data_IF_488974319004
#
_entry.id   IF_488974319004
#
_cell.length_a   1.000
_cell.length_b   1.000
_cell.length_c   1.000
_cell.angle_alpha   90.00
_cell.angle_beta   90.00
_cell.angle_gamma   90.00
#
_symmetry.space_group_name_H-M   'P 1'
#
loop_
_entity.id
_entity.type
_entity.pdbx_description
1 polymer ?
#
# COMPACT_ATOMS: atom_id res chain seq x y z
N UNK A 1 -7.08 -12.31 -15.43
CA UNK A 1 -7.50 -10.73 -14.90
C UNK A 1 -6.68 -10.38 -14.43
N UNK A 2 -6.24 -9.24 -15.15
CA UNK A 2 -5.77 -7.81 -14.08
C UNK A 2 -6.36 -7.44 -12.82
N UNK A 3 -5.37 -7.29 -11.73
CA UNK A 3 -5.75 -6.70 -10.79
C UNK A 3 -5.03 -5.84 -9.98
N UNK A 4 -5.23 -4.80 -9.03
CA UNK A 4 -4.50 -4.25 -8.12
C UNK A 4 -4.95 -3.72 -7.07
N UNK A 5 -4.58 -4.46 -5.89
CA UNK A 5 -5.46 -4.40 -4.98
C UNK A 5 -4.54 -3.43 -3.32
N UNK A 6 -3.46 -2.49 -3.88
CA UNK A 6 -3.06 -1.94 -3.06
C UNK A 6 -2.61 -0.31 -3.56
N UNK A 7 -3.83 0.22 -3.04
CA UNK A 7 -3.87 1.67 -3.29
C UNK A 7 -4.22 2.85 -2.63
N UNK A 8 -3.55 3.96 -2.15
CA UNK A 8 -4.28 4.98 -1.45
C UNK A 8 -4.98 6.11 -2.41
N UNK A 9 -6.19 6.56 -1.71
CA UNK A 9 -6.61 7.73 -2.55
C UNK A 9 -5.68 8.93 -2.05
N UNK A 10 -5.28 8.88 -0.86
CA UNK A 10 -4.43 9.77 -0.54
C UNK A 10 -3.16 9.44 0.66
N UNK A 11 -1.74 10.12 0.20
CA UNK A 11 -1.21 9.74 1.28
C UNK A 11 -0.48 11.28 1.83
N UNK A 12 -0.34 11.29 3.17
CA UNK A 12 0.55 12.69 3.54
C UNK A 12 1.54 12.40 3.99
N UNK A 13 2.65 13.38 4.36
CA UNK A 13 2.39 14.44 4.93
C UNK A 13 2.28 15.39 3.63
N UNK A 14 1.03 16.56 3.71
CA UNK A 14 1.02 17.50 2.63
C UNK A 14 2.52 18.73 2.33
N UNK A 15 3.23 18.61 1.39
CA UNK A 15 4.50 18.97 0.93
C UNK A 15 3.88 19.63 -0.40
N UNK A 16 4.80 21.04 -0.92
CA UNK A 16 5.01 21.44 -2.13
C UNK A 16 5.24 20.38 -3.20
N UNK A 17 5.85 19.28 -2.45
CA UNK A 17 6.44 17.63 -3.42
C UNK A 17 4.46 17.39 -3.92
N UNK A 18 4.06 16.64 -2.79
CA UNK A 18 2.74 16.43 -2.71
C UNK A 18 1.73 16.99 -3.74
N UNK A 19 1.72 18.37 -3.79
CA UNK A 19 0.51 19.08 -4.17
C UNK A 19 1.09 19.07 -5.80
N UNK A 20 2.48 19.06 -6.42
CA UNK A 20 3.12 18.53 -7.46
C UNK A 20 2.88 17.76 -8.32
N UNK A 21 2.51 15.94 -7.10
CA UNK A 21 2.29 15.15 -7.72
C UNK A 21 0.97 15.13 -8.23
N UNK A 22 -0.48 16.07 -6.93
CA UNK A 22 -1.59 16.20 -7.75
C UNK A 22 -1.72 17.10 -8.77
N UNK A 23 -0.67 18.21 -9.57
CA UNK A 23 -1.18 18.54 -10.83
C UNK A 23 -0.79 17.90 -11.93
N UNK A 24 0.23 16.63 -11.44
CA UNK A 24 0.93 15.80 -12.96
C UNK A 24 0.07 14.72 -13.12
N UNK A 25 -0.89 14.73 -12.13
CA UNK A 25 -1.98 13.50 -11.63
C UNK A 25 -3.57 14.31 -12.61
N UNK A 26 -3.45 15.89 -12.34
CA UNK A 26 -4.51 16.09 -13.06
C UNK A 26 -4.48 16.57 -14.15
N UNK A 27 -2.98 16.94 -14.66
CA UNK A 27 -2.60 17.57 -15.98
C UNK A 27 -2.56 15.90 -17.27
N UNK A 28 -2.77 14.67 -16.27
CA UNK A 28 -2.72 13.47 -17.48
C UNK A 28 -4.14 13.30 -17.89
N UNK A 29 -5.12 13.67 -17.16
CA UNK A 29 -6.56 13.08 -17.54
C UNK A 29 -7.19 14.74 -17.83
N UNK A 30 -7.02 15.77 -17.26
CA UNK A 30 -7.33 17.09 -17.43
C UNK A 30 -6.29 18.29 -18.08
N UNK A 31 -5.46 18.16 -19.35
CA UNK A 31 -4.50 19.26 -19.65
C UNK A 31 -5.19 20.42 -20.30
N UNK A 32 -5.08 21.21 -19.07
CA UNK A 32 -4.73 22.75 -19.37
C UNK A 32 -4.60 23.42 -20.52
N UNK A 33 -4.99 24.22 -21.55
CA UNK A 33 -4.46 24.81 -22.41
C UNK A 33 -3.77 25.88 -22.42
N UNK A 34 -2.80 26.22 -23.78
CA UNK A 34 -1.80 27.38 -23.19
C UNK A 34 -0.76 27.56 -22.09
N UNK A 35 -0.25 26.66 -22.04
CA UNK A 35 1.31 25.68 -21.58
C UNK A 35 2.05 27.23 -21.15
N UNK A 36 2.85 27.22 -19.43
CA UNK A 36 3.69 28.63 -19.66
C UNK A 36 3.09 29.68 -20.21
N UNK A 37 1.09 30.19 -20.04
CA UNK A 37 1.02 31.36 -19.68
C UNK A 37 0.77 31.73 -18.27
N UNK A 38 0.14 33.38 -17.80
CA UNK A 38 0.15 33.54 -17.03
C UNK A 38 -1.49 32.69 -16.27
N UNK A 39 -2.17 32.83 -17.64
CA UNK A 39 -3.75 32.63 -17.51
C UNK A 39 -3.93 31.06 -17.26
N UNK A 40 -2.88 30.23 -18.02
CA UNK A 40 -2.53 28.77 -17.54
C UNK A 40 -1.97 28.73 -16.27
N UNK A 41 -0.98 29.54 -15.75
CA UNK A 41 -0.59 29.07 -14.33
C UNK A 41 -1.70 29.47 -13.36
N UNK A 42 -2.86 30.62 -13.13
CA UNK A 42 -4.05 30.84 -12.50
C UNK A 42 -5.18 30.17 -12.64
N UNK A 43 -5.52 29.03 -13.78
CA UNK A 43 -6.44 28.42 -13.92
C UNK A 43 -5.75 26.93 -13.00
N UNK A 44 -4.91 26.79 -13.04
CA UNK A 44 -3.78 25.72 -12.56
C UNK A 44 -4.07 25.63 -11.12
N UNK A 45 -3.55 26.85 -10.80
CA UNK A 45 -3.57 26.83 -9.03
C UNK A 45 -5.18 27.54 -8.98
N UNK A 46 -5.88 27.92 -9.37
CA UNK A 46 -7.78 27.41 -9.31
C UNK A 46 -7.62 26.23 -8.78
N UNK A 47 -7.67 25.61 -10.09
CA UNK A 47 -7.99 23.79 -9.74
C UNK A 47 -7.47 22.94 -8.36
N UNK A 48 -6.33 23.31 -8.30
CA UNK A 48 -4.90 23.09 -6.95
C UNK A 48 -5.92 23.21 -5.72
N UNK A 49 -6.13 24.45 -5.61
CA UNK A 49 -6.94 24.91 -4.28
C UNK A 49 -8.31 24.41 -4.27
N UNK A 50 -9.06 24.25 -5.52
CA UNK A 50 -10.54 23.24 -4.92
C UNK A 50 -10.15 21.66 -4.68
N UNK A 51 -9.08 21.02 -5.19
CA UNK A 51 -8.72 19.68 -5.12
C UNK A 51 -8.11 19.22 -3.18
N UNK A 52 -7.74 20.70 -2.98
CA UNK A 52 -6.68 20.69 -1.71
C UNK A 52 -8.43 20.87 -0.48
N UNK A 53 -8.89 22.04 -1.20
CA UNK A 53 -10.32 21.81 -0.15
C UNK A 53 -11.49 20.89 -0.47
N UNK A 54 -11.47 20.36 -1.43
CA UNK A 54 -12.27 19.01 -1.12
C UNK A 54 -12.09 17.90 -0.83
N UNK A 55 -10.90 17.95 -0.77
CA UNK A 55 -10.22 16.71 -0.21
C UNK A 55 -10.29 15.25 -1.32
N UNK A 56 -9.53 13.75 -0.83
CA UNK A 56 -9.43 12.97 -1.82
C UNK A 56 -10.72 12.36 -2.00
N UNK A 57 -11.88 12.28 -1.05
CA UNK A 57 -13.11 11.49 -1.20
C UNK A 57 -14.72 12.08 -2.32
N UNK A 58 -13.94 13.00 -2.93
CA UNK A 58 -14.45 13.47 -4.10
C UNK A 58 -15.04 12.29 -5.64
N UNK A 59 -16.14 12.39 -6.05
CA UNK A 59 -16.63 11.72 -7.05
C UNK A 59 -15.46 12.28 -8.08
N UNK A 60 -15.20 13.37 -8.51
CA UNK A 60 -14.33 14.12 -9.41
C UNK A 60 -12.84 13.40 -9.30
N UNK A 61 -11.93 12.99 -7.93
CA UNK A 61 -11.30 12.80 -8.02
C UNK A 61 -10.91 11.01 -7.86
N UNK A 62 -11.86 10.20 -7.43
CA UNK A 62 -11.80 8.67 -7.84
C UNK A 62 -12.21 8.60 -8.85
N UNK A 63 -12.88 9.05 -9.47
CA UNK A 63 -13.21 8.67 -11.09
C UNK A 63 -12.24 8.74 -12.30
N UNK A 64 -10.93 9.47 -11.79
CA UNK A 64 -9.58 9.65 -12.26
C UNK A 64 -8.65 8.04 -12.05
N UNK A 65 -8.95 7.25 -11.21
CA UNK A 65 -8.71 6.01 -10.90
C UNK A 65 -8.86 5.30 -11.25
N UNK A 66 -10.68 5.61 -11.87
CA UNK A 66 -11.48 4.58 -12.46
C UNK A 66 -11.15 4.51 -13.96
N UNK A 67 -10.65 5.98 -14.42
CA UNK A 67 -10.36 6.00 -15.87
C UNK A 67 -8.85 5.43 -15.78
N UNK A 68 -8.02 5.52 -15.20
CA UNK A 68 -6.58 4.73 -15.10
C UNK A 68 -6.77 3.01 -15.28
N UNK A 69 -7.99 2.56 -14.54
CA UNK A 69 -7.90 1.34 -14.11
C UNK A 69 -8.58 0.62 -15.83
N UNK A 70 -9.67 1.43 -16.42
CA UNK A 70 -10.40 1.36 -17.57
C UNK A 70 -9.49 1.30 -18.24
N UNK A 71 -8.26 2.43 -18.47
CA UNK A 71 -7.25 2.36 -19.56
C UNK A 71 -6.31 1.20 -19.56
N UNK A 72 -5.75 0.78 -18.60
CA UNK A 72 -4.90 -0.30 -18.08
C UNK A 72 -5.45 -1.55 -18.29
N UNK A 73 -6.96 -1.87 -18.22
CA UNK A 73 -7.67 -2.75 -18.44
C UNK A 73 -7.88 -3.92 -17.34
N UNK A 74 -7.58 -2.88 -16.27
CA UNK A 74 -7.71 -4.21 -15.01
C UNK A 74 -9.29 -3.81 -14.77
N UNK A 75 -9.75 -5.07 -13.88
CA UNK A 75 -10.72 -5.67 -13.75
C UNK A 75 -10.99 -5.50 -12.43
N UNK A 76 -9.94 -5.58 -11.16
CA UNK A 76 -10.64 -5.46 -9.90
C UNK A 76 -9.38 -4.42 -9.02
N UNK A 77 -10.27 -3.29 -8.65
CA UNK A 77 -8.36 -2.72 -8.02
C UNK A 77 -9.65 -2.31 -6.34
N UNK A 78 -8.26 -2.21 -5.49
CA UNK A 78 -8.63 -2.62 -3.80
C UNK A 78 -7.85 -0.96 -3.41
N UNK A 79 -8.62 -0.41 -2.79
CA UNK A 79 -8.72 0.66 -2.14
C UNK A 79 -7.97 0.13 -0.22
N UNK A 80 -6.98 1.02 0.20
CA UNK A 80 -6.61 0.47 1.27
C UNK A 80 -6.35 1.81 1.92
N UNK A 81 -6.26 2.89 2.59
CA UNK A 81 -5.95 4.31 2.76
C UNK A 81 -5.29 3.67 4.27
N UNK A 82 -4.01 4.25 4.56
CA UNK A 82 -3.24 3.70 5.98
C UNK A 82 -4.34 3.90 7.03
N UNK A 83 -3.96 3.27 7.77
CA UNK A 83 -5.26 3.10 9.17
C UNK A 83 -4.90 4.67 10.35
N UNK A 84 -3.65 5.15 9.91
CA UNK A 84 -2.93 5.77 10.67
C UNK A 84 -3.12 6.83 10.21
N UNK A 85 -3.98 7.40 9.16
CA UNK A 85 -4.85 8.66 9.01
C UNK A 85 -5.77 8.57 9.15
N UNK A 86 -6.75 7.92 9.53
CA UNK A 86 -7.87 8.00 10.53
C UNK A 86 -7.68 8.73 12.22
N UNK A 87 -9.14 9.57 12.28
CA UNK A 87 -9.24 10.24 13.94
C UNK A 87 -9.55 8.98 14.66
N UNK A 88 -10.00 8.48 14.21
CA UNK A 88 -10.81 6.65 14.97
C UNK A 88 -9.40 6.39 15.44
N UNK A 89 -8.37 5.73 14.97
CA UNK A 89 -7.25 5.16 15.24
C UNK A 89 -6.22 5.97 16.40
N UNK A 90 -6.66 7.38 16.44
CA UNK A 90 -5.54 8.09 17.38
C UNK A 90 -5.12 7.61 18.40
N UNK A 91 -6.06 6.26 19.17
CA UNK A 91 -5.26 6.09 20.34
C UNK A 91 -4.49 4.71 20.65
N UNK A 92 -4.28 3.72 18.98
CA UNK A 92 -3.32 3.21 19.32
C UNK A 92 -2.32 3.73 18.46
N UNK A 93 -2.36 4.15 17.65
CA UNK A 93 -0.46 4.86 17.05
C UNK A 93 -0.12 5.45 18.35
N UNK A 94 -0.86 6.36 19.21
CA UNK A 94 -0.30 7.00 20.43
C UNK A 94 0.12 5.92 21.17
N UNK A 95 -0.14 5.14 21.25
CA UNK A 95 0.31 3.76 22.47
C UNK A 95 1.58 3.45 21.51
N UNK A 96 1.47 3.10 20.55
CA UNK A 96 2.50 2.32 20.14
C UNK A 96 3.70 2.93 19.08
N UNK A 97 3.64 3.84 18.41
CA UNK A 97 4.31 4.66 18.09
C UNK A 97 5.75 5.28 19.18
N UNK A 98 6.87 5.52 19.24
CA UNK A 98 7.44 5.96 20.09
C UNK A 98 7.08 7.87 19.69
N UNK A 99 6.36 8.20 20.76
CA UNK A 99 5.78 9.78 20.78
C UNK A 99 6.52 10.47 21.69
N UNK A 100 7.87 9.64 22.43
CA UNK A 100 8.14 10.53 23.56
C UNK A 100 9.05 11.96 22.91
N UNK A 101 9.37 12.85 24.16
CA UNK A 101 10.37 13.74 24.09
C UNK A 101 11.95 13.39 23.31
N UNK A 102 12.28 12.41 23.38
CA UNK A 102 13.38 12.29 22.53
C UNK A 102 13.22 12.70 21.21
N UNK A 103 14.41 13.17 20.29
CA UNK A 103 14.47 13.56 18.65
C UNK A 103 13.67 12.59 18.28
N UNK A 104 14.17 11.39 18.09
CA UNK A 104 12.97 10.33 17.01
C UNK A 104 11.41 10.40 17.67
N UNK A 105 10.68 10.54 18.89
CA UNK A 105 9.56 10.55 19.61
C UNK A 105 9.18 11.97 18.82
N UNK A 106 9.61 13.08 19.00
CA UNK A 106 9.51 14.37 18.75
C UNK A 106 8.72 14.56 17.24
N UNK A 107 9.73 14.06 16.19
CA UNK A 107 9.64 14.10 14.51
C UNK A 107 8.44 13.13 14.40
N UNK A 108 8.39 11.19 15.39
CA UNK A 108 6.71 10.73 14.43
C UNK A 108 5.83 11.20 15.67
N UNK A 109 5.85 11.84 16.45
CA UNK A 109 4.48 12.74 16.82
C UNK A 109 3.89 13.86 15.99
N UNK A 110 5.00 14.66 15.62
CA UNK A 110 4.51 15.90 14.32
C UNK A 110 4.43 15.01 13.08
N UNK A 111 4.83 13.98 12.69
CA UNK A 111 4.85 13.24 11.59
C UNK A 111 3.21 12.84 11.91
N UNK A 112 3.02 12.25 13.11
CA UNK A 112 1.85 11.60 13.09
C UNK A 112 0.47 12.66 12.97
N UNK A 113 0.56 13.64 13.76
CA UNK A 113 -0.11 14.82 13.58
C UNK A 113 -0.44 15.07 12.73
N UNK A 114 0.16 15.41 11.77
CA UNK A 114 0.41 16.12 9.80
C UNK A 114 -0.60 14.83 8.77
N UNK A 115 -0.53 13.94 9.50
CA UNK A 115 -1.03 12.38 8.40
C UNK A 115 -2.60 12.05 8.86
N UNK A 116 -3.03 12.44 10.12
CA UNK A 116 -4.25 12.24 10.99
C UNK A 116 -5.27 13.27 10.61
N UNK A 117 -5.57 12.83 9.54
CA UNK A 117 -6.42 13.86 9.13
C UNK A 117 -8.05 13.66 8.54
N UNK A 118 -8.13 12.25 8.61
CA UNK A 118 -9.49 12.07 7.84
C UNK A 118 -10.53 10.85 8.70
N UNK A 119 -11.58 11.19 8.88
CA UNK A 119 -12.92 9.93 9.48
C UNK A 119 -12.85 8.90 8.75
N UNK A 120 -12.57 7.39 9.35
CA UNK A 120 -12.97 6.12 8.82
C UNK A 120 -13.89 5.96 8.24
N UNK A 121 -15.18 6.71 8.60
CA UNK A 121 -16.74 6.92 8.48
C UNK A 121 -16.65 7.12 6.93
N UNK A 122 -16.43 8.72 7.03
CA UNK A 122 -16.54 8.94 5.18
C UNK A 122 -15.63 8.75 4.41
N UNK A 123 -14.47 7.86 4.52
CA UNK A 123 -13.89 7.09 3.48
C UNK A 123 -13.95 5.86 3.12
N UNK A 124 -14.61 4.96 4.22
CA UNK A 124 -15.71 3.78 4.08
C UNK A 124 -17.18 3.76 2.90
N UNK A 125 -17.66 5.20 3.32
CA UNK A 125 -18.88 5.73 2.46
C UNK A 125 -18.42 6.12 1.33
N UNK A 126 -17.37 6.77 0.94
CA UNK A 126 -17.08 7.28 -0.16
C UNK A 126 -16.70 6.06 -0.90
N UNK A 127 -15.87 4.95 -0.85
CA UNK A 127 -15.57 3.93 -1.09
C UNK A 127 -16.95 3.14 -1.85
N UNK A 128 -17.94 2.94 -0.77
CA UNK A 128 -19.24 1.82 -1.52
C UNK A 128 -19.77 2.89 -2.34
N UNK A 129 -20.12 4.16 -1.98
CA UNK A 129 -20.73 4.92 -3.14
C UNK A 129 -20.18 5.01 -4.39
N UNK A 130 -18.83 4.85 -4.45
CA UNK A 130 -18.04 4.21 -5.36
C UNK A 130 -18.36 2.83 -6.39
N UNK A 131 -18.84 1.97 -5.66
CA UNK A 131 -18.71 0.58 -6.60
C UNK A 131 -19.97 0.66 -7.43
N UNK A 132 -21.19 0.85 -7.28
CA UNK A 132 -21.93 1.03 -8.66
C UNK A 132 -21.77 1.27 -9.81
N UNK A 133 -21.01 2.84 -9.49
CA UNK A 133 -20.60 3.74 -10.86
C UNK A 133 -19.31 2.85 -11.28
N UNK A 134 -18.40 2.71 -10.68
CA UNK A 134 -17.59 1.36 -11.16
C UNK A 134 -17.54 0.67 -12.18
N UNK A 135 -18.43 -0.12 -10.98
CA UNK A 135 -19.37 -1.48 -11.63
C UNK A 135 -19.58 -1.12 -13.29
N UNK A 136 -20.42 -0.40 -13.53
CA UNK A 136 -21.17 0.60 -14.50
C UNK A 136 -20.36 0.10 -15.84
N UNK A 137 -18.32 0.30 -15.47
CA UNK A 137 -17.80 0.45 -16.13
C UNK A 137 -16.86 -0.30 -16.37
N UNK A 138 -16.97 -1.66 -15.85
CA UNK A 138 -16.73 -2.71 -16.11
C UNK A 138 -15.25 -2.96 -14.97
N UNK A 139 -15.25 -2.37 -13.96
CA UNK A 139 -14.46 -2.19 -13.18
C UNK A 139 -15.04 -2.66 -11.69
N UNK A 140 -14.49 -3.45 -10.72
CA UNK A 140 -15.08 -3.84 -9.30
C UNK A 140 -14.25 -3.00 -8.49
N UNK A 141 -14.47 -2.34 -7.66
CA UNK A 141 -13.95 -1.55 -6.21
C UNK A 141 -13.91 -3.00 -5.54
N UNK A 142 -12.96 -2.73 -4.84
CA UNK A 142 -12.90 -3.08 -3.12
C UNK A 142 -12.83 -2.27 -2.52
N UNK A 143 -13.36 -2.21 -1.00
CA UNK A 143 -13.24 -1.79 -0.08
C UNK A 143 -11.79 -2.28 0.93
N UNK A 144 -11.09 -1.71 0.71
CA UNK A 144 -9.62 -2.52 1.90
C UNK A 144 -9.02 -1.10 3.17
N UNK A 145 -8.36 -1.94 3.87
CA UNK A 145 -7.75 -1.17 4.72
C UNK A 145 -6.20 -1.61 5.11
N UNK A 146 -5.08 -1.06 4.85
CA UNK A 146 -4.05 -1.34 5.37
C UNK A 146 -3.72 -0.56 6.42
N UNK A 147 -3.37 -1.71 7.61
CA UNK A 147 -3.08 -1.72 9.42
C UNK A 147 -2.03 -1.78 9.97
N UNK A 148 -0.71 -1.40 10.31
CA UNK A 148 -0.32 -1.38 10.47
C UNK A 148 -0.11 -2.38 12.54
N UNK A 149 0.75 -3.47 11.94
CA UNK A 149 0.93 -4.32 12.80
C UNK A 149 1.48 -3.70 14.11
N UNK A 150 1.39 -4.05 15.40
CA UNK A 150 2.62 -3.49 16.39
C UNK A 150 2.37 -4.89 17.30
N UNK A 151 3.45 -5.32 18.08
CA UNK A 151 3.37 -6.64 19.09
C UNK A 151 2.24 -6.11 20.04
N UNK A 152 1.58 -7.20 20.49
CA UNK A 152 0.20 -6.99 21.73
C UNK A 152 -0.32 -5.80 21.59
N UNK A 153 -0.79 -5.64 20.17
CA UNK A 153 -2.12 -4.69 19.82
C UNK A 153 -3.10 -5.41 19.28
N UNK A 154 -3.55 -6.82 19.22
CA UNK A 154 -4.35 -7.85 18.17
C UNK A 154 -5.89 -7.43 19.38
N UNK A 155 -5.74 -6.94 20.52
CA UNK A 155 -7.09 -6.38 21.10
C UNK A 155 -7.71 -5.04 20.39
N UNK A 156 -6.88 -4.00 19.95
CA UNK A 156 -7.43 -2.70 19.74
C UNK A 156 -7.32 -2.80 18.26
N UNK A 157 -6.63 -3.14 17.58
CA UNK A 157 -6.66 -3.41 16.12
C UNK A 157 -8.01 -4.44 16.06
N UNK A 158 -8.54 -5.17 16.38
CA UNK A 158 -9.47 -5.81 16.23
C UNK A 158 -10.71 -5.26 16.45
N UNK A 159 -10.91 -4.45 17.41
CA UNK A 159 -11.72 -3.47 17.41
C UNK A 159 -11.89 -2.01 16.59
N UNK A 160 -10.43 -1.81 16.04
CA UNK A 160 -10.73 -0.12 14.90
C UNK A 160 -11.39 -1.33 13.65
N UNK A 161 -10.58 -2.84 13.41
CA UNK A 161 -10.88 -2.98 12.11
C UNK A 161 -12.23 -3.34 12.17
N UNK A 162 -13.38 -3.77 13.10
CA UNK A 162 -14.54 -3.93 13.14
C UNK A 162 -15.45 -2.62 12.79
N UNK A 163 -14.83 -1.45 12.54
CA UNK A 163 -16.01 0.01 12.35
C UNK A 163 -15.78 -0.08 10.89
N UNK A 164 -15.44 -0.78 9.89
CA UNK A 164 -15.48 -1.27 8.47
C UNK A 164 -15.72 -2.13 8.12
N UNK A 165 -17.02 -2.48 7.31
CA UNK A 165 -17.36 -4.15 6.80
C UNK A 165 -16.72 -4.24 5.26
N UNK A 166 -15.16 -4.04 5.72
CA UNK A 166 -13.95 -4.35 4.52
C UNK A 166 -13.87 -5.74 3.40
N UNK A 167 -13.60 -5.50 2.35
CA UNK A 167 -13.80 -6.50 1.44
C UNK A 167 -12.70 -7.06 2.02
N UNK A 168 -11.41 -6.90 2.18
CA UNK A 168 -10.13 -7.23 3.23
C UNK A 168 -9.18 -6.28 3.53
N UNK A 169 -8.40 -6.77 4.57
CA UNK A 169 -7.24 -5.86 5.26
C UNK A 169 -6.04 -6.47 5.11
N UNK A 170 -4.89 -5.57 4.64
CA UNK A 170 -3.49 -5.72 4.93
C UNK A 170 -3.18 -5.50 5.94
N UNK A 171 -2.16 -5.88 6.34
CA UNK A 171 -1.41 -6.04 7.58
C UNK A 171 0.23 -5.85 7.24
N UNK A 172 0.63 -4.57 7.54
CA UNK A 172 1.88 -4.05 7.04
C UNK A 172 2.61 -3.95 8.45
N UNK A 173 4.15 -4.26 8.36
CA UNK A 173 4.87 -3.50 9.39
C UNK A 173 5.61 -2.48 8.87
N UNK A 174 5.35 -1.24 9.46
CA UNK A 174 6.06 0.09 9.09
C UNK A 174 7.06 0.52 10.77
N UNK A 175 6.74 -0.72 11.52
CA UNK A 175 7.14 0.49 12.86
C UNK A 175 8.25 -0.89 13.41
N UNK A 176 9.16 -0.59 14.08
CA UNK A 176 9.88 -1.30 15.14
C UNK A 176 10.04 -0.94 16.41
N UNK A 177 9.26 -1.29 17.14
CA UNK A 177 9.67 -0.77 18.86
C UNK A 177 9.34 0.74 19.06
N UNK A 178 8.36 0.94 17.64
CA UNK A 178 8.08 2.61 17.69
C UNK A 178 8.35 3.02 16.91
N UNK A 179 9.47 2.70 16.51
CA UNK A 179 10.66 3.94 15.22
C UNK A 179 9.44 3.16 14.07
N UNK A 180 9.52 3.96 13.20
CA UNK A 180 8.56 4.27 11.76
C UNK A 180 10.05 4.15 11.11
N UNK A 181 10.50 3.57 10.16
CA UNK A 181 11.52 2.48 9.30
C UNK A 181 11.95 3.22 8.09
N UNK A 182 10.37 3.62 7.30
CA UNK A 182 10.41 3.70 6.75
C UNK A 182 9.83 5.36 6.08
N UNK A 183 10.18 5.97 7.10
CA UNK A 183 10.10 7.66 7.26
C UNK A 183 10.86 8.17 7.02
N UNK A 184 11.89 9.05 5.85
CA UNK A 184 12.58 9.58 5.36
C UNK A 184 13.97 9.87 6.74
N UNK A 185 12.69 10.90 7.68
CA UNK A 185 13.07 11.78 8.79
C UNK A 185 14.23 10.72 9.91
N UNK A 186 13.64 9.62 9.92
CA UNK A 186 14.29 8.46 11.30
C UNK A 186 15.25 7.72 10.54
N UNK A 187 15.56 7.63 9.09
CA UNK A 187 15.95 7.19 8.64
C UNK A 187 17.56 6.88 9.31
N UNK A 188 18.19 7.95 10.02
CA UNK A 188 19.32 7.89 10.80
C UNK A 188 18.94 6.30 12.16
N UNK A 189 18.17 6.18 12.48
CA UNK A 189 17.98 5.18 13.33
C UNK A 189 18.85 3.58 12.67
N UNK A 190 19.03 3.64 11.20
CA UNK A 190 19.99 2.51 10.55
C UNK A 190 20.70 2.35 10.98
N UNK A 191 21.70 4.06 11.21
CA UNK A 191 23.12 3.73 11.80
C UNK A 191 23.55 3.35 12.59
N UNK A 192 22.60 3.68 14.04
CA UNK A 192 23.19 3.66 15.50
C UNK A 192 22.67 2.17 15.72
N UNK A 193 22.02 1.68 15.02
CA UNK A 193 21.37 0.45 15.62
C UNK A 193 22.10 -0.88 14.65
N UNK A 194 22.30 -1.78 15.40
CA UNK A 194 22.98 -3.40 14.68
C UNK A 194 21.83 -3.47 13.53
N UNK A 195 22.02 -3.89 12.17
CA UNK A 195 21.31 -3.82 11.07
C UNK A 195 20.78 -5.43 11.19
N UNK A 196 21.19 -6.60 11.67
CA UNK A 196 21.32 -7.96 12.39
C UNK A 196 19.39 -7.80 13.12
N UNK A 197 20.08 -7.30 14.15
CA UNK A 197 18.56 -7.20 14.91
C UNK A 197 17.67 -6.39 14.51
N UNK A 198 18.16 -5.63 14.38
CA UNK A 198 17.00 -4.71 12.98
C UNK A 198 15.99 -5.61 12.19
N UNK A 199 16.43 -6.33 11.38
CA UNK A 199 15.85 -7.80 10.76
C UNK A 199 15.37 -8.71 11.21
N UNK A 200 16.11 -9.23 12.06
CA UNK A 200 15.43 -10.13 13.02
C UNK A 200 14.35 -9.81 13.68
N UNK A 201 13.91 -8.66 14.42
CA UNK A 201 13.15 -7.79 15.28
C UNK A 201 12.06 -7.66 13.91
N UNK A 202 12.31 -7.28 12.85
CA UNK A 202 11.28 -6.89 12.01
C UNK A 202 10.49 -8.29 11.24
N UNK A 203 11.30 -9.58 11.04
CA UNK A 203 10.51 -10.92 10.46
C UNK A 203 9.74 -11.35 11.55
N UNK A 204 10.46 -10.96 12.95
CA UNK A 204 9.54 -11.94 13.91
C UNK A 204 8.14 -11.17 14.19
N UNK A 205 8.43 -9.78 14.23
CA UNK A 205 7.05 -9.06 13.99
C UNK A 205 6.12 -9.45 12.86
N UNK A 206 6.59 -9.59 11.52
CA UNK A 206 5.90 -10.19 10.47
C UNK A 206 5.32 -11.54 10.55
N UNK A 207 6.50 -12.17 11.15
CA UNK A 207 5.45 -13.71 11.78
C UNK A 207 4.43 -13.51 13.02
N UNK A 208 4.60 -12.74 13.33
CA UNK A 208 3.62 -12.31 14.97
C UNK A 208 2.33 -12.00 14.08
N UNK A 209 2.23 -10.97 12.92
CA UNK A 209 1.26 -10.41 12.80
C UNK A 209 0.49 -11.60 11.95
N UNK A 210 1.25 -12.39 10.91
CA UNK A 210 0.95 -13.67 9.89
C UNK A 210 -0.27 -14.35 11.04
N UNK A 211 0.65 -14.77 12.64
CA UNK A 211 -0.46 -15.57 13.26
C UNK A 211 -1.64 -15.00 13.97
N UNK A 212 -1.53 -13.95 13.79
CA UNK A 212 -2.85 -13.60 14.27
C UNK A 212 -4.15 -13.84 13.73
N UNK A 213 -3.99 -14.15 12.46
CA UNK A 213 -4.67 -13.87 11.87
C UNK A 213 -6.44 -12.66 11.49
N UNK A 214 -5.68 -11.74 11.76
CA UNK A 214 -6.42 -10.28 11.82
C UNK A 214 -6.42 -9.88 9.77
N UNK A 215 -5.40 -10.67 9.42
CA UNK A 215 -5.07 -9.74 8.05
C UNK A 215 -5.28 -10.87 7.11
N UNK A 216 -5.96 -10.16 6.36
CA UNK A 216 -6.31 -11.07 4.72
C UNK A 216 -5.16 -11.44 3.25
N UNK A 217 -4.15 -10.23 3.94
CA UNK A 217 -2.75 -10.02 3.04
C UNK A 217 -1.92 -9.57 3.82
N UNK A 218 -0.92 -10.12 4.10
CA UNK A 218 0.83 -9.06 4.35
C UNK A 218 1.59 -8.89 3.34
N UNK A 219 1.58 -7.63 3.56
CA UNK A 219 2.07 -6.14 2.91
C UNK A 219 3.40 -6.13 2.67
N UNK A 220 4.28 -6.02 1.47
CA UNK A 220 5.66 -6.06 1.22
C UNK A 220 6.85 -6.10 2.08
N UNK A 221 6.36 -7.69 2.42
CA UNK A 221 7.01 -8.69 3.16
C UNK A 221 9.03 -8.34 3.57
N UNK A 222 9.65 -7.51 2.61
CA UNK A 222 11.03 -7.25 3.08
C UNK A 222 11.46 -5.82 3.14
N UNK A 223 9.90 -4.91 3.14
CA UNK A 223 10.08 -3.40 2.87
C UNK A 223 11.44 -2.90 4.10
N UNK A 224 12.33 -3.69 4.79
CA UNK A 224 13.05 -2.58 5.68
C UNK A 224 14.19 -2.05 4.93
N UNK A 225 14.30 -2.75 3.87
CA UNK A 225 15.32 -3.04 2.78
C UNK A 225 15.12 -1.31 2.59
N UNK A 226 14.15 -0.80 2.33
CA UNK A 226 13.56 0.73 2.09
C UNK A 226 14.69 1.81 1.57
N UNK A 227 15.75 1.97 2.36
CA UNK A 227 16.70 3.03 2.40
C UNK A 227 17.95 2.70 2.08
N UNK A 228 17.79 1.05 1.21
CA UNK A 228 19.14 0.56 0.60
C UNK A 228 20.26 0.12 2.32
N UNK A 229 19.67 0.18 3.49
CA UNK A 229 19.81 -0.52 4.81
C UNK A 229 19.45 -2.20 4.50
N UNK A 230 20.66 -3.16 3.82
CA UNK A 230 20.19 -4.66 4.00
C UNK A 230 21.53 -5.57 4.08
N UNK A 231 20.68 -6.64 4.74
CA UNK A 231 21.81 -7.50 4.87
C UNK A 231 22.16 -8.74 3.34
N UNK A 232 22.99 -9.82 3.44
CA UNK A 232 22.97 -10.34 2.29
C UNK A 232 22.00 -11.15 2.36
N UNK A 233 21.28 -11.49 1.15
CA UNK A 233 20.03 -11.37 0.48
C UNK A 233 20.26 -12.89 1.08
N UNK A 234 21.19 -13.89 0.34
CA UNK A 234 21.48 -15.13 1.19
C UNK A 234 20.91 -15.46 2.54
N UNK A 235 21.66 -14.62 3.13
CA UNK A 235 21.49 -14.40 5.21
C UNK A 235 20.35 -14.19 5.36
N UNK A 236 19.05 -14.45 4.02
CA UNK A 236 17.69 -14.35 5.03
C UNK A 236 17.20 -15.14 4.47
N UNK A 237 17.51 -15.90 3.66
CA UNK A 237 16.65 -17.41 3.61
C UNK A 237 16.02 -18.11 4.71
N UNK A 238 16.82 -18.38 5.98
CA UNK A 238 15.40 -18.54 6.94
C UNK A 238 14.15 -17.88 7.10
N UNK A 239 14.68 -16.79 7.13
CA UNK A 239 13.08 -15.94 7.07
C UNK A 239 12.53 -16.77 6.30
N UNK A 240 12.50 -16.23 5.09
CA UNK A 240 11.54 -15.96 3.93
C UNK A 240 11.40 -17.52 4.19
N UNK A 241 11.82 -18.77 4.51
CA UNK A 241 11.09 -19.68 4.27
C UNK A 241 10.27 -20.03 5.63
N UNK A 242 10.23 -19.46 6.53
CA UNK A 242 9.65 -19.45 8.54
C UNK A 242 7.81 -18.49 7.71
N UNK A 243 8.62 -17.47 7.18
CA UNK A 243 7.56 -16.65 6.84
C UNK A 243 6.31 -17.15 5.68
N UNK A 244 6.90 -17.79 4.59
CA UNK A 244 6.10 -18.96 3.80
C UNK A 244 5.61 -20.15 4.37
N UNK A 245 6.32 -20.45 5.30
CA UNK A 245 5.42 -21.64 6.23
C UNK A 245 4.10 -20.30 6.94
N UNK A 246 4.70 -19.68 7.81
CA UNK A 246 3.41 -18.89 8.21
C UNK A 246 2.53 -18.46 7.61
N UNK A 247 2.53 -18.01 6.34
CA UNK A 247 1.92 -17.39 5.46
C UNK A 247 0.95 -18.76 4.92
N UNK A 248 1.55 -20.05 4.44
CA UNK A 248 0.75 -21.25 4.08
C UNK A 248 -0.17 -21.77 5.39
N UNK A 249 0.82 -21.78 6.72
CA UNK A 249 -0.28 -22.78 7.72
C UNK A 249 -1.44 -21.54 8.42
N UNK A 250 -1.45 -20.39 8.23
CA UNK A 250 -2.40 -19.70 8.27
C UNK A 250 -3.19 -19.15 7.60
N UNK A 251 -3.00 -19.45 5.84
CA UNK A 251 -4.18 -19.61 4.97
C UNK A 251 -3.86 -17.80 4.15
N UNK A 252 -3.20 -17.35 4.82
CA UNK A 252 -2.81 -15.40 4.30
C UNK A 252 -2.18 -15.41 3.25
N UNK A 253 -2.73 -14.69 2.70
CA UNK A 253 -1.87 -14.09 1.30
C UNK A 253 -0.98 -13.11 1.75
N UNK A 254 -0.24 -13.02 0.31
CA UNK A 254 0.70 -11.64 0.06
C UNK A 254 0.67 -11.06 -1.08
N UNK A 255 1.31 -10.48 -1.09
CA UNK A 255 1.39 -9.56 -2.45
C UNK A 255 3.31 -9.15 -3.50
N UNK A 256 2.90 -9.38 -4.42
CA UNK A 256 4.10 -8.38 -5.24
C UNK A 256 4.06 -7.13 -5.25
N UNK A 257 4.51 -6.45 -4.66
CA UNK A 257 3.96 -5.08 -4.39
C UNK A 257 5.52 -4.01 -5.54
N UNK A 258 4.89 -3.07 -6.15
CA UNK A 258 5.97 -2.25 -7.12
C UNK A 258 6.29 -0.68 -6.13
N UNK A 259 5.69 -0.46 -5.30
CA UNK A 259 5.93 0.75 -4.64
C UNK A 259 7.35 1.09 -3.94
N UNK A 260 8.02 0.28 -3.52
CA UNK A 260 9.37 0.23 -3.38
C UNK A 260 10.62 0.40 -4.12
N UNK A 261 9.50 -0.18 -5.54
CA UNK A 261 10.93 0.00 -7.31
C UNK A 261 10.99 1.88 -7.52
N UNK A 262 9.86 2.22 -6.99
CA UNK A 262 9.72 3.39 -7.79
C UNK A 262 9.27 4.72 -6.91
N UNK A 263 8.81 4.90 -5.70
CA UNK A 263 8.87 5.36 -4.68
C UNK A 263 9.99 5.93 -3.65
N UNK A 264 11.02 4.77 -3.92
CA UNK A 264 11.84 4.70 -2.64
C UNK A 264 13.44 4.29 -3.22
N UNK A 265 14.91 4.59 -2.26
CA UNK A 265 15.82 4.26 -2.97
C UNK A 265 16.39 3.15 -3.38
N UNK A 266 15.59 1.87 -2.90
CA UNK A 266 16.36 0.92 -2.91
C UNK A 266 15.76 0.54 -4.46
N UNK A 267 14.88 0.55 -4.70
CA UNK A 267 14.52 0.28 -6.54
C UNK A 267 14.41 -1.13 -6.78
N UNK A 268 13.80 -1.80 -6.12
CA UNK A 268 13.20 -3.18 -6.17
C UNK A 268 12.57 -3.62 -5.45
N UNK A 269 11.30 -4.59 -6.88
CA UNK A 269 10.75 -4.62 -5.88
C UNK A 269 9.83 -5.48 -4.47
N UNK A 270 8.79 -5.58 -4.31
CA UNK A 270 8.72 -5.83 -2.35
C UNK A 270 7.44 -7.59 -2.63
N UNK A 271 8.16 -8.82 -2.57
CA UNK A 271 9.35 -8.90 -1.89
C UNK A 271 10.38 -9.04 -3.20
N UNK A 272 11.63 -8.99 -2.45
CA UNK A 272 12.80 -9.22 -3.38
C UNK A 272 12.68 -10.25 -3.97
N UNK A 273 13.92 -10.33 -5.32
CA UNK A 273 13.76 -11.57 -6.07
C UNK A 273 13.68 -12.82 -5.53
N UNK A 274 14.66 -13.11 -4.86
CA UNK A 274 14.87 -14.52 -4.23
C UNK A 274 13.53 -15.14 -2.92
N UNK A 275 13.21 -13.83 -2.50
CA UNK A 275 12.22 -14.04 -1.37
C UNK A 275 10.80 -14.37 -2.34
N UNK A 276 10.29 -13.31 -3.24
CA UNK A 276 9.29 -14.16 -4.31
C UNK A 276 9.43 -15.93 -4.79
N UNK A 277 10.73 -15.95 -5.02
CA UNK A 277 11.07 -17.57 -5.59
C UNK A 277 10.90 -18.84 -4.33
N UNK A 278 10.54 -17.69 -2.86
CA UNK A 278 10.50 -19.18 -1.94
C UNK A 278 9.15 -19.22 -1.81
N UNK A 279 8.35 -18.07 -1.82
CA UNK A 279 6.82 -17.57 -1.78
C UNK A 279 6.16 -18.89 -2.82
N UNK A 280 6.71 -18.41 -3.76
CA UNK A 280 6.31 -19.47 -5.19
C UNK A 280 6.58 -20.43 -5.01
N UNK A 281 7.65 -21.06 -4.87
CA UNK A 281 7.70 -22.47 -4.16
C UNK A 281 6.99 -23.36 -3.17
N UNK A 282 6.66 -22.29 -1.95
CA UNK A 282 5.95 -22.94 -0.86
C UNK A 282 4.37 -22.99 -1.25
N UNK A 283 4.05 -22.21 -2.83
CA UNK A 283 3.20 -22.07 -3.12
C UNK A 283 1.66 -21.04 -2.03
N UNK A 284 2.48 -19.99 -1.89
CA UNK A 284 2.46 -19.07 -0.90
C UNK A 284 0.88 -17.89 -1.85
N UNK A 285 -0.45 -17.85 -1.67
CA UNK A 285 -1.38 -17.27 -2.07
C UNK A 285 -0.39 -15.39 -2.48
N UNK A 286 -0.17 -15.12 -3.56
CA UNK A 286 -0.03 -13.62 -3.94
C UNK A 286 -1.39 -12.83 -4.68
N UNK A 287 -1.37 -11.89 -4.54
CA UNK A 287 -2.10 -10.51 -5.04
C UNK A 287 -0.83 -9.88 -5.58
N UNK A 288 -1.61 -9.10 -6.56
CA UNK A 288 -0.54 -7.67 -7.14
C UNK A 288 -0.79 -6.54 -6.32
N UNK A 289 -0.03 -5.57 -6.51
CA UNK A 289 -0.61 -4.19 -6.19
C UNK A 289 0.55 -3.41 -6.83
N UNK A 290 0.05 -1.99 -7.19
CA UNK A 290 1.51 -0.96 -7.89
C UNK A 290 1.35 -0.16 -6.63
N UNK A 291 0.86 0.17 -5.44
CA UNK A 291 1.27 0.87 -4.23
C UNK A 291 0.85 2.06 -4.65
N UNK A 292 0.00 2.44 -5.27
CA UNK A 292 -0.45 3.79 -5.99
C UNK A 292 -1.17 4.68 -4.99
N UNK A 293 -0.83 6.27 -5.24
CA UNK A 293 -0.74 6.83 -4.15
C UNK A 293 -1.34 7.96 -4.95
N UNK A 294 -1.05 8.23 -6.16
CA UNK A 294 -1.99 9.09 -7.38
C UNK A 294 -2.64 7.70 -8.75
N UNK A 295 -3.90 9.26 -9.01
CA UNK A 295 -4.54 8.44 -10.40
C UNK A 295 -3.64 7.92 -11.44
N UNK A 296 -2.45 8.45 -11.77
CA UNK A 296 -1.80 7.73 -12.88
C UNK A 296 0.07 7.19 -12.48
N UNK A 297 -0.16 6.76 -10.59
CA UNK A 297 0.83 5.35 -10.57
C UNK A 297 -0.41 3.90 -10.34
N UNK A 298 -2.04 3.99 -10.47
CA UNK A 298 -2.59 2.93 -10.50
C UNK A 298 -1.97 1.83 -11.18
N UNK A 299 -2.24 0.93 -11.73
CA UNK A 299 -1.79 -0.36 -12.27
C UNK A 299 -0.44 -0.44 -13.05
N UNK A 300 0.53 0.88 -12.18
CA UNK A 300 2.29 0.57 -12.57
C UNK A 300 2.96 -0.36 -12.06
N UNK A 301 3.52 -1.06 -12.94
CA UNK A 301 4.53 -2.40 -13.16
C UNK A 301 2.80 -3.49 -12.97
N UNK A 302 1.70 -3.77 -12.89
CA UNK A 302 0.89 -4.80 -12.73
C UNK A 302 1.52 -5.73 -14.27
N UNK A 303 1.74 -5.48 -14.96
CA UNK A 303 1.91 -5.94 -16.06
C UNK A 303 3.50 -6.86 -16.16
N UNK A 304 4.37 -6.31 -15.72
CA UNK A 304 6.00 -7.05 -15.13
C UNK A 304 5.16 -7.64 -14.10
N UNK A 305 4.81 -7.60 -13.11
CA UNK A 305 4.57 -8.19 -11.85
C UNK A 305 3.82 -9.50 -12.55
N UNK A 306 3.20 -9.55 -13.24
CA UNK A 306 2.27 -10.70 -14.02
C UNK A 306 3.16 -11.41 -14.55
N UNK A 307 3.98 -11.02 -15.27
CA UNK A 307 5.05 -11.86 -16.24
C UNK A 307 6.28 -12.33 -15.12
N UNK A 308 6.39 -11.46 -13.97
CA UNK A 308 7.36 -12.10 -13.03
C UNK A 308 6.90 -13.05 -12.19
N UNK A 309 5.41 -13.02 -11.76
CA UNK A 309 4.87 -14.44 -11.05
C UNK A 309 4.89 -15.45 -12.31
N UNK A 310 4.21 -15.24 -13.38
CA UNK A 310 4.52 -16.75 -14.27
C UNK A 310 5.53 -17.32 -14.10
N UNK A 311 6.81 -16.37 -14.77
CA UNK A 311 8.17 -16.86 -14.59
C UNK A 311 8.22 -17.59 -13.38
N UNK A 312 7.66 -17.75 -12.07
CA UNK A 312 8.12 -18.63 -11.21
C UNK A 312 6.73 -19.50 -10.96
N UNK A 313 6.45 -20.15 -11.99
CA UNK A 313 4.93 -20.71 -11.93
C UNK A 313 3.81 -20.37 -11.16
N UNK A 314 3.75 -19.29 -10.56
CA UNK A 314 2.08 -18.43 -10.22
C UNK A 314 1.19 -18.29 -11.40
N UNK A 315 -0.23 -18.75 -11.50
CA UNK A 315 -0.74 -18.98 -12.50
C UNK A 315 -2.24 -18.45 -12.15
N UNK A 316 -1.97 -18.35 -10.82
CA UNK A 316 -3.51 -17.37 -10.49
C UNK A 316 -2.94 -16.55 -9.08
N UNK A 317 -3.81 -15.46 -9.07
CA UNK A 317 -3.59 -14.30 -8.07
C UNK A 317 -4.99 -14.43 -7.12
N UNK A 318 -4.20 -14.02 -5.69
CA UNK A 318 -5.76 -14.15 -5.06
C UNK A 318 -6.33 -12.50 -4.86
N UNK A 319 -7.80 -13.13 -5.31
CA UNK A 319 -8.55 -11.62 -4.94
C UNK A 319 -9.90 -12.04 -4.21
N UNK A 320 -10.16 -10.85 -2.96
CA UNK A 320 -11.10 -10.81 -1.84
C UNK A 320 -12.37 -10.24 -1.97
N UNK A 321 -13.59 -10.94 -1.14
CA UNK A 321 -14.56 -10.28 -0.74
C UNK A 321 -15.03 -10.40 0.57
N UNK A 322 -15.46 -9.37 1.26
CA UNK A 322 -15.91 -9.90 2.38
C UNK A 322 -15.04 -10.72 3.56
N UNK A 323 -13.64 -10.77 3.24
CA UNK A 323 -12.55 -11.06 3.78
C UNK A 323 -12.27 -12.10 3.22
N UNK A 324 -12.94 -13.08 2.20
CA UNK A 324 -13.13 -14.36 1.96
C UNK A 324 -12.40 -14.23 0.58
N UNK A 325 -11.11 -15.25 0.50
CA UNK A 325 -10.40 -15.53 -0.61
C UNK A 325 -10.79 -16.17 -1.94
N UNK A 326 -10.75 -15.62 -3.14
CA UNK A 326 -10.67 -16.28 -4.43
C UNK A 326 -9.96 -16.34 -4.91
N UNK A 327 -9.39 -17.23 -5.68
CA UNK A 327 -8.18 -17.25 -6.60
C UNK A 327 -8.77 -17.13 -8.22
N UNK A 328 -7.59 -16.06 -8.67
CA UNK A 328 -8.96 -15.82 -10.33
C UNK A 328 -7.50 -16.01 -11.08
N UNK A 329 -7.31 -16.57 -11.89
CA UNK A 329 -6.30 -16.76 -13.41
C UNK A 329 -5.65 -15.79 -13.78
N UNK A 330 -4.73 -15.53 -13.72
CA UNK A 330 -3.47 -14.32 -14.40
C UNK A 330 -3.93 -13.98 -15.98
N UNK A 331 -4.25 -13.48 -16.39
CA UNK A 331 -4.74 -12.95 -18.03
C UNK A 331 -3.75 -13.48 -18.83
N UNK A 332 -4.22 -14.06 -19.61
CA UNK A 332 -3.31 -15.08 -21.05
C UNK A 332 -2.78 -14.26 -21.99
N UNK A 333 -1.44 -14.18 -21.93
CA UNK A 333 -0.73 -13.26 -22.80
C UNK A 333 -1.74 -13.12 -24.50
N UNK A 334 -2.24 -11.73 -24.64
CA UNK A 334 -2.87 -12.08 -26.31
C UNK A 334 -1.28 -11.86 -26.74
N UNK A 335 -0.61 -12.89 -27.51
CA UNK A 335 0.39 -12.91 -28.04
C UNK A 335 -0.22 -12.09 -29.82
N UNK A 336 -0.43 -10.97 -29.87
CA UNK A 336 -1.07 -10.42 -30.92
C UNK A 336 0.18 -10.87 -31.53
N UNK A 337 0.93 -11.51 -32.19
CA UNK A 337 1.38 -11.72 -33.83
C UNK A 337 1.16 -10.84 -34.79
N UNK A 338 1.83 -9.61 -34.96
CA UNK A 338 2.03 -8.77 -35.84
C UNK A 338 3.24 -8.67 -36.50
#
# INVERSE_FOLDING_TARGET
MKVDYHLHLEEGPYSIRWLAKINEALECYEPLQERHSIDWLMKTQERLQKRVKEGPFTKEWMDLYLEEAVRKGIKEVGIVDHLYRFHEAKGYYEKYVDISDSKLGRIQKEWLDQVRVVSLYDFTKAIEEAKERWSKRGVTLKLGIEADYFLDCEGELKELLALGDFDYVIGSVHFLNGWGFDNPDTKEYFEVHDLRTLYDTFFKTVESAIHTELFDIIAHLDNIKVFNYRLDENEQLSYYKEIACALVETNTATEINAGLYYRYPVREMCPSPLYLQVLAKYGVPITISSDAHYPNDLGNYVQENVQTLRAHGVTQVATFTKRARVMRLLEEEVTNLK
#
